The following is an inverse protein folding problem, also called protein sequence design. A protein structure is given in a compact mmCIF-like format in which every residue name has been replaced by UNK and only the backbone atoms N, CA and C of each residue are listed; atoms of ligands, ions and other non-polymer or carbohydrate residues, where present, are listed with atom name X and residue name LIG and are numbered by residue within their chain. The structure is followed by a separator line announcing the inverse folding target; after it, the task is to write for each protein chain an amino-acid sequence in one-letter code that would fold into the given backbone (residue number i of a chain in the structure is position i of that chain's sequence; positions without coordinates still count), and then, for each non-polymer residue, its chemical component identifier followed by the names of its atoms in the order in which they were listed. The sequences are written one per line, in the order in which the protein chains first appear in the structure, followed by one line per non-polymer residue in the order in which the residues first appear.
data_IF_763849050607
#
_entry.id   IF_763849050607
#
_cell.length_a   1.000
_cell.length_b   1.000
_cell.length_c   1.000
_cell.angle_alpha   90.00
_cell.angle_beta   90.00
_cell.angle_gamma   90.00
#
_symmetry.space_group_name_H-M   'P 1'
#
loop_
_entity.id
_entity.type
_entity.pdbx_description
1 polymer ?
#
# COMPACT_ATOMS: atom_id res chain seq x y z
N UNK A 1 33.85 -35.37 7.50
CA UNK A 1 32.60 -35.60 8.32
C UNK A 1 31.44 -34.64 8.28
N UNK A 2 30.67 -34.69 6.58
CA UNK A 2 29.00 -35.34 6.91
C UNK A 2 27.75 -34.02 7.14
N UNK A 3 27.29 -33.78 6.59
CA UNK A 3 27.03 -34.42 5.30
C UNK A 3 25.83 -33.44 5.13
N UNK A 4 24.97 -33.24 3.97
CA UNK A 4 23.62 -32.71 3.00
C UNK A 4 22.87 -31.68 3.54
N UNK A 5 23.08 -30.05 3.19
CA UNK A 5 22.60 -29.44 2.91
C UNK A 5 21.26 -30.03 1.13
N UNK A 6 20.48 -30.40 1.04
CA UNK A 6 19.63 -30.49 0.08
C UNK A 6 19.43 -29.09 -1.00
N UNK A 7 20.26 -28.93 -1.61
CA UNK A 7 20.07 -28.35 -2.76
C UNK A 7 19.31 -28.72 -4.05
N UNK A 8 18.38 -29.01 -4.20
CA UNK A 8 17.31 -29.46 -5.14
C UNK A 8 17.42 -28.19 -6.39
N UNK A 9 18.53 -28.63 -6.66
CA UNK A 9 19.23 -27.99 -8.40
C UNK A 9 18.15 -29.16 -9.39
N UNK A 10 16.60 -28.74 -9.36
CA UNK A 10 15.75 -28.85 -10.68
C UNK A 10 16.46 -28.66 -11.75
N UNK A 11 17.38 -28.66 -12.26
CA UNK A 11 17.97 -28.88 -13.69
C UNK A 11 16.60 -28.85 -14.65
N UNK A 12 15.61 -28.65 -14.98
CA UNK A 12 14.59 -28.60 -16.31
C UNK A 12 15.56 -28.45 -17.31
N UNK A 13 16.19 -29.82 -17.45
CA UNK A 13 16.72 -30.36 -19.07
C UNK A 13 15.56 -30.08 -19.60
N UNK A 14 16.03 -29.33 -20.70
CA UNK A 14 15.23 -28.78 -21.81
C UNK A 14 15.04 -30.42 -22.39
N UNK A 15 14.03 -31.48 -22.01
CA UNK A 15 13.35 -32.60 -22.31
C UNK A 15 12.44 -31.89 -23.21
N UNK A 16 13.24 -31.78 -24.63
CA UNK A 16 12.26 -31.85 -25.85
C UNK A 16 11.30 -33.08 -25.68
N UNK A 17 9.97 -32.12 -25.44
CA UNK A 17 8.75 -33.61 -25.88
C UNK A 17 8.62 -33.45 -27.38
N UNK A 18 9.33 -34.38 -27.68
CA UNK A 18 9.30 -34.83 -28.79
C UNK A 18 7.45 -35.24 -28.19
N UNK A 19 6.41 -34.78 -29.11
CA UNK A 19 5.25 -34.88 -29.17
C UNK A 19 5.39 -35.95 -30.11
N UNK A 20 4.84 -37.17 -30.31
CA UNK A 20 4.25 -37.94 -31.40
C UNK A 20 3.44 -36.48 -32.38
N UNK A 21 3.92 -36.26 -32.91
CA UNK A 21 3.24 -35.29 -33.88
C UNK A 21 3.27 -36.50 -35.45
N UNK A 22 1.49 -37.03 -35.56
CA UNK A 22 1.32 -37.27 -36.78
C UNK A 22 2.17 -36.57 -37.62
N UNK A 23 3.17 -37.62 -38.77
CA UNK A 23 3.24 -36.70 -39.85
C UNK A 23 2.43 -36.19 -41.19
N UNK A 24 2.59 -35.00 -41.05
CA UNK A 24 1.25 -34.44 -41.89
C UNK A 24 1.76 -34.71 -43.08
N UNK A 25 2.60 -35.48 -43.78
CA UNK A 25 2.97 -35.47 -45.19
C UNK A 25 1.63 -36.20 -45.78
N UNK A 26 0.77 -35.85 -45.89
CA UNK A 26 -0.06 -36.71 -47.04
C UNK A 26 -0.08 -35.52 -48.58
N UNK A 27 0.34 -37.36 -49.85
CA UNK A 27 0.29 -36.38 -50.89
C UNK A 27 -0.99 -36.03 -51.59
N UNK A 28 -0.99 -34.96 -52.92
CA UNK A 28 -1.44 -34.43 -53.56
C UNK A 28 -2.63 -35.01 -54.20
N UNK A 29 -2.05 -35.93 -54.54
CA UNK A 29 -2.99 -37.05 -55.23
C UNK A 29 -2.77 -38.38 -54.40
N UNK A 30 -3.90 -38.98 -54.12
CA UNK A 30 -4.40 -40.19 -53.27
C UNK A 30 -3.60 -41.56 -54.11
N UNK A 31 -2.89 -42.42 -53.83
CA UNK A 31 -2.20 -43.69 -54.47
C UNK A 31 -3.43 -45.01 -54.09
N UNK A 32 -3.23 -45.54 -54.38
CA UNK A 32 -3.67 -46.93 -54.31
C UNK A 32 -2.88 -47.65 -52.65
N UNK A 33 -3.04 -48.06 -52.14
CA UNK A 33 -1.86 -48.39 -51.04
C UNK A 33 -1.25 -49.46 -51.50
N UNK A 34 -0.13 -49.52 -51.17
CA UNK A 34 1.04 -50.30 -51.47
C UNK A 34 2.09 -50.97 -50.89
N UNK A 35 3.00 -52.17 -50.64
CA UNK A 35 3.26 -52.79 -49.73
C UNK A 35 2.38 -53.94 -48.82
N UNK A 36 3.02 -54.03 -47.53
CA UNK A 36 2.65 -54.98 -46.47
C UNK A 36 1.22 -54.66 -45.73
N UNK A 37 0.53 -53.35 -46.66
CA UNK A 37 -0.59 -53.75 -46.15
C UNK A 37 -1.17 -52.00 -45.50
N UNK A 38 -2.39 -51.58 -45.00
CA UNK A 38 -2.34 -50.73 -44.36
C UNK A 38 -2.28 -50.83 -42.94
N UNK A 39 -1.89 -49.61 -42.36
CA UNK A 39 -1.43 -49.56 -40.94
C UNK A 39 -3.02 -48.73 -40.35
N UNK A 40 -3.68 -47.89 -41.16
CA UNK A 40 -4.43 -47.13 -40.73
C UNK A 40 -5.67 -46.82 -41.73
N UNK A 41 -6.76 -46.59 -41.33
CA UNK A 41 -8.11 -46.37 -42.21
C UNK A 41 -8.94 -45.39 -41.46
N UNK A 42 -9.57 -44.67 -42.30
CA UNK A 42 -10.46 -43.75 -41.74
C UNK A 42 -11.98 -43.63 -42.82
N UNK A 43 -13.06 -44.01 -41.99
CA UNK A 43 -13.79 -44.40 -42.61
C UNK A 43 -15.28 -43.49 -41.99
N UNK A 44 -15.98 -42.64 -43.20
CA UNK A 44 -17.28 -41.85 -42.94
C UNK A 44 -18.31 -42.84 -43.11
N UNK A 45 -19.60 -42.58 -42.01
CA UNK A 45 -20.83 -43.40 -42.09
C UNK A 45 -21.99 -42.45 -43.01
N UNK A 46 -22.08 -43.53 -44.31
CA UNK A 46 -22.98 -42.72 -45.43
C UNK A 46 -25.11 -43.05 -45.45
N UNK A 47 -24.61 -43.07 -44.51
CA UNK A 47 -26.71 -43.30 -43.94
C UNK A 47 -27.30 -42.05 -43.71
N UNK A 48 -28.49 -42.08 -44.38
CA UNK A 48 -29.53 -41.05 -44.11
C UNK A 48 -30.09 -40.86 -43.00
N UNK A 49 -29.73 -41.95 -41.53
CA UNK A 49 -30.52 -42.10 -40.49
C UNK A 49 -30.36 -40.31 -39.64
N UNK A 50 -31.56 -40.43 -39.34
CA UNK A 50 -31.00 -39.64 -37.86
C UNK A 50 -30.83 -39.69 -36.55
N UNK A 51 -30.59 -40.50 -36.52
CA UNK A 51 -30.08 -41.54 -34.79
C UNK A 51 -28.70 -42.06 -34.99
N UNK A 52 -28.25 -42.40 -34.02
CA UNK A 52 -26.84 -42.89 -33.52
C UNK A 52 -27.20 -44.35 -33.90
N UNK A 53 -26.33 -45.29 -34.21
CA UNK A 53 -26.06 -46.42 -34.38
C UNK A 53 -24.64 -47.17 -33.94
N UNK A 54 -24.60 -47.98 -33.60
CA UNK A 54 -23.33 -49.13 -32.93
C UNK A 54 -22.10 -49.60 -33.98
N UNK A 55 -21.39 -48.91 -34.01
CA UNK A 55 -20.92 -50.10 -34.96
C UNK A 55 -19.55 -50.02 -34.11
N UNK A 56 -19.16 -51.48 -34.55
CA UNK A 56 -18.09 -52.30 -34.06
C UNK A 56 -17.09 -52.94 -35.10
N UNK A 57 -15.81 -52.69 -34.98
CA UNK A 57 -14.77 -52.60 -36.15
C UNK A 57 -13.85 -54.21 -35.54
N UNK A 58 -13.94 -55.04 -36.18
CA UNK A 58 -12.83 -56.54 -35.21
C UNK A 58 -12.01 -56.57 -36.37
N UNK A 59 -10.91 -56.62 -35.67
CA UNK A 59 -9.17 -57.14 -37.02
C UNK A 59 -9.02 -58.74 -37.08
N UNK A 60 -9.08 -59.64 -38.12
CA UNK A 60 -9.30 -61.07 -37.98
C UNK A 60 -8.95 -61.76 -36.98
N UNK A 61 -7.76 -61.53 -36.48
CA UNK A 61 -7.30 -62.04 -34.88
C UNK A 61 -8.52 -61.82 -33.76
N UNK A 62 -9.81 -61.21 -33.73
CA UNK A 62 -11.11 -61.00 -33.71
C UNK A 62 -10.65 -60.25 -32.01
N UNK A 63 -9.94 -58.93 -32.08
CA UNK A 63 -9.64 -57.82 -31.79
C UNK A 63 -10.20 -56.96 -32.08
N UNK A 64 -10.97 -56.02 -30.72
CA UNK A 64 -11.69 -55.19 -31.17
C UNK A 64 -11.18 -53.39 -31.50
N UNK A 65 -11.30 -53.28 -32.21
CA UNK A 65 -10.72 -52.08 -32.89
C UNK A 65 -11.19 -50.68 -32.72
N UNK A 66 -12.52 -51.09 -32.63
CA UNK A 66 -13.53 -49.32 -32.55
C UNK A 66 -14.63 -50.20 -32.42
N UNK A 67 -15.06 -49.58 -30.98
CA UNK A 67 -16.56 -50.11 -30.65
C UNK A 67 -17.52 -48.86 -29.90
N UNK A 68 -18.43 -48.57 -30.50
CA UNK A 68 -19.05 -47.07 -30.06
C UNK A 68 -20.05 -46.19 -30.73
N UNK A 69 -20.37 -45.76 -30.57
CA UNK A 69 -22.27 -45.76 -31.26
C UNK A 69 -22.15 -44.00 -32.02
N UNK A 70 -21.97 -44.22 -33.52
CA UNK A 70 -21.44 -43.38 -34.96
C UNK A 70 -22.80 -43.27 -35.37
N UNK A 71 -22.77 -41.60 -35.22
CA UNK A 71 -23.82 -40.60 -35.92
C UNK A 71 -23.81 -40.56 -37.25
N UNK A 72 -24.84 -39.93 -38.14
CA UNK A 72 -24.84 -40.10 -39.30
C UNK A 72 -23.80 -38.91 -39.63
N UNK A 73 -23.01 -39.20 -41.15
CA UNK A 73 -21.43 -38.79 -41.41
C UNK A 73 -20.60 -38.78 -40.61
N UNK A 74 -20.50 -39.16 -39.38
CA UNK A 74 -19.45 -39.65 -38.23
C UNK A 74 -18.40 -40.54 -39.28
N UNK A 75 -17.03 -39.62 -38.73
CA UNK A 75 -15.94 -40.86 -38.90
C UNK A 75 -15.68 -41.80 -37.87
N UNK A 76 -15.27 -42.93 -38.27
CA UNK A 76 -14.38 -44.16 -37.92
C UNK A 76 -13.04 -44.15 -38.17
N UNK A 77 -12.37 -44.29 -37.48
CA UNK A 77 -10.69 -44.27 -37.25
C UNK A 77 -10.17 -45.57 -36.94
N UNK A 78 -9.54 -46.68 -37.36
CA UNK A 78 -9.36 -47.57 -36.95
C UNK A 78 -7.55 -47.86 -37.76
N UNK A 79 -7.02 -48.84 -36.66
CA UNK A 79 -5.55 -48.68 -36.50
C UNK A 79 -5.21 -49.89 -36.72
N UNK A 80 -4.31 -50.65 -37.23
CA UNK A 80 -3.59 -51.50 -36.89
C UNK A 80 -2.86 -51.81 -35.90
N UNK A 81 -2.96 -53.05 -35.86
CA UNK A 81 -2.66 -53.96 -33.99
C UNK A 81 -1.29 -55.04 -33.77
N UNK A 82 -0.47 -55.32 -35.21
CA UNK A 82 0.62 -55.99 -35.50
C UNK A 82 1.56 -55.39 -34.81
N UNK A 83 2.50 -55.59 -34.53
CA UNK A 83 4.30 -55.09 -33.91
C UNK A 83 4.58 -53.79 -34.85
N UNK A 84 4.27 -53.98 -35.84
CA UNK A 84 4.49 -52.96 -37.08
C UNK A 84 3.27 -52.46 -37.33
N UNK A 85 2.24 -51.67 -36.94
CA UNK A 85 1.39 -51.20 -36.76
C UNK A 85 -0.14 -51.99 -38.04
N UNK A 86 0.17 -52.72 -38.65
CA UNK A 86 -0.48 -53.48 -39.88
C UNK A 86 -1.34 -53.89 -39.04
N UNK A 87 -2.92 -54.35 -40.03
CA UNK A 87 -3.87 -55.19 -39.26
C UNK A 87 -3.49 -56.59 -39.51
N UNK A 88 -3.92 -56.90 -38.35
CA UNK A 88 -4.08 -58.74 -38.53
C UNK A 88 -4.62 -59.48 -39.72
N UNK A 89 -4.13 -60.53 -40.15
CA UNK A 89 -4.40 -61.41 -40.76
C UNK A 89 -5.24 -60.21 -42.32
N UNK A 90 -4.72 -59.31 -42.54
CA UNK A 90 -5.13 -58.07 -43.58
C UNK A 90 -5.98 -58.29 -44.13
N UNK A 91 -7.41 -58.20 -42.78
CA UNK A 91 -8.75 -58.04 -43.32
C UNK A 91 -9.39 -57.38 -41.77
N UNK A 92 -10.54 -55.99 -42.21
CA UNK A 92 -10.81 -55.63 -41.25
C UNK A 92 -12.17 -55.98 -41.31
N UNK A 93 -13.80 -56.19 -40.47
CA UNK A 93 -14.77 -57.00 -40.19
C UNK A 93 -15.61 -55.49 -39.60
N UNK A 94 -16.31 -55.46 -40.05
CA UNK A 94 -17.32 -54.01 -39.49
C UNK A 94 -18.73 -54.39 -39.33
N UNK A 95 -19.24 -54.48 -38.25
CA UNK A 95 -20.69 -54.63 -37.79
C UNK A 95 -21.23 -53.24 -37.16
N UNK A 96 -22.67 -53.37 -37.92
CA UNK A 96 -23.61 -52.17 -37.65
C UNK A 96 -24.93 -52.41 -36.80
N UNK A 97 -24.89 -52.43 -35.66
CA UNK A 97 -25.94 -53.01 -34.70
C UNK A 97 -25.97 -54.33 -34.86
N UNK A 98 -24.45 -54.90 -34.13
CA UNK A 98 -24.68 -56.10 -34.36
C UNK A 98 -24.17 -57.49 -35.32
N UNK A 99 -24.79 -56.75 -36.56
CA UNK A 99 -24.67 -57.60 -38.13
C UNK A 99 -23.58 -57.29 -38.77
N UNK A 100 -22.86 -57.65 -39.41
CA UNK A 100 -21.87 -57.52 -40.41
C UNK A 100 -22.51 -56.89 -41.35
N UNK A 101 -21.69 -55.36 -41.68
CA UNK A 101 -22.21 -54.76 -42.74
C UNK A 101 -21.11 -54.94 -43.94
N UNK A 102 -19.75 -54.78 -43.62
CA UNK A 102 -18.51 -54.99 -44.39
C UNK A 102 -17.15 -55.92 -44.00
N UNK A 103 -16.39 -56.36 -44.43
CA UNK A 103 -15.48 -56.92 -44.57
C UNK A 103 -14.38 -56.14 -45.35
N UNK A 104 -13.33 -55.62 -45.31
CA UNK A 104 -12.20 -54.64 -45.76
C UNK A 104 -11.32 -55.87 -45.67
N UNK A 105 -10.33 -55.69 -47.27
CA UNK A 105 -9.37 -56.03 -47.45
C UNK A 105 -7.95 -55.11 -47.25
N UNK A 106 -7.36 -55.08 -45.91
CA UNK A 106 -6.40 -54.61 -45.76
C UNK A 106 -5.13 -54.76 -46.16
N UNK A 107 -4.60 -55.83 -46.69
CA UNK A 107 -3.17 -56.21 -47.46
C UNK A 107 -2.97 -55.33 -48.65
N UNK A 108 -4.00 -54.74 -49.08
CA UNK A 108 -3.46 -54.10 -50.21
C UNK A 108 -3.30 -54.51 -51.69
N UNK A 109 -3.91 -56.10 -51.70
CA UNK A 109 -4.12 -56.94 -53.01
C UNK A 109 -4.92 -56.34 -53.97
N UNK A 110 -6.29 -55.91 -53.04
CA UNK A 110 -7.16 -55.10 -53.54
C UNK A 110 -6.90 -53.53 -53.80
N UNK A 111 -6.94 -52.67 -54.25
CA UNK A 111 -6.75 -51.45 -54.23
C UNK A 111 -7.72 -50.78 -53.42
N UNK A 112 -7.64 -50.59 -52.76
CA UNK A 112 -8.04 -48.90 -51.47
C UNK A 112 -8.32 -47.86 -51.84
N UNK A 113 -9.07 -47.07 -52.54
CA UNK A 113 -8.65 -45.65 -52.87
C UNK A 113 -9.75 -44.81 -51.66
N UNK A 114 -9.55 -43.67 -51.63
CA UNK A 114 -10.50 -42.66 -50.83
C UNK A 114 -11.46 -42.38 -52.28
N UNK A 115 -12.52 -42.38 -50.98
CA UNK A 115 -13.86 -42.46 -51.81
C UNK A 115 -14.57 -44.02 -52.35
N UNK A 116 -13.95 -44.86 -52.19
CA UNK A 116 -14.28 -46.34 -52.16
C UNK A 116 -15.56 -46.38 -51.21
N UNK A 117 -16.22 -47.20 -51.40
CA UNK A 117 -17.33 -47.57 -50.42
C UNK A 117 -17.79 -49.04 -49.56
N UNK A 118 -17.51 -49.34 -48.74
CA UNK A 118 -17.58 -50.48 -48.41
C UNK A 118 -18.71 -50.71 -47.37
N UNK A 119 -19.77 -51.47 -47.82
CA UNK A 119 -21.19 -51.34 -47.30
C UNK A 119 -21.70 -50.19 -46.93
N UNK A 120 -22.05 -49.70 -45.48
CA UNK A 120 -22.21 -48.07 -45.09
C UNK A 120 -21.40 -47.33 -44.51
N UNK A 121 -20.29 -47.36 -45.21
CA UNK A 121 -19.11 -46.63 -45.38
C UNK A 121 -18.23 -46.02 -46.43
N UNK A 122 -18.06 -44.57 -46.12
CA UNK A 122 -16.76 -44.36 -47.49
C UNK A 122 -15.28 -44.26 -46.76
N UNK A 123 -14.49 -44.75 -47.30
CA UNK A 123 -13.01 -44.33 -47.23
C UNK A 123 -13.14 -42.92 -47.56
N UNK A 124 -12.60 -42.17 -46.08
CA UNK A 124 -12.28 -40.63 -46.43
C UNK A 124 -10.48 -40.55 -46.37
N UNK A 125 -9.93 -41.77 -45.94
CA UNK A 125 -8.35 -41.57 -45.86
C UNK A 125 -8.06 -42.84 -45.47
N UNK A 126 -6.94 -43.07 -45.86
CA UNK A 126 -6.05 -44.36 -45.14
C UNK A 126 -4.74 -44.16 -44.83
N UNK A 127 -3.83 -44.81 -44.53
CA UNK A 127 -2.59 -45.05 -44.88
C UNK A 127 -1.60 -46.28 -44.81
N UNK A 128 -0.64 -46.84 -44.54
CA UNK A 128 0.29 -47.79 -45.42
C UNK A 128 1.54 -47.68 -44.80
N UNK A 129 2.42 -48.47 -44.13
CA UNK A 129 3.40 -48.89 -43.98
C UNK A 129 4.62 -48.28 -44.66
N UNK A 130 4.11 -48.85 -46.14
CA UNK A 130 5.35 -48.77 -47.26
C UNK A 130 4.60 -47.77 -48.16
N UNK A 131 3.72 -47.28 -48.34
CA UNK A 131 3.63 -45.88 -49.17
C UNK A 131 2.24 -45.73 -49.86
N UNK A 132 1.69 -45.07 -50.07
CA UNK A 132 0.67 -44.31 -49.55
C UNK A 132 -0.97 -44.62 -49.68
N UNK A 133 -1.74 -44.33 -49.17
CA UNK A 133 -3.32 -43.59 -49.34
C UNK A 133 -3.14 -42.27 -48.14
N UNK A 134 -3.08 -41.22 -49.10
CA UNK A 134 -4.21 -40.21 -48.39
C UNK A 134 -4.67 -39.24 -49.40
N UNK A 135 -5.59 -38.97 -49.16
CA UNK A 135 -6.36 -37.88 -49.16
C UNK A 135 -8.19 -37.65 -47.96
N UNK A 136 -7.71 -37.06 -47.33
CA UNK A 136 -8.43 -36.17 -46.51
C UNK A 136 -7.98 -34.98 -46.06
N UNK A 137 -8.01 -33.61 -47.36
CA UNK A 137 -8.41 -32.24 -47.19
C UNK A 137 -9.31 -32.37 -46.38
N UNK A 138 -10.06 -32.10 -45.66
CA UNK A 138 -10.90 -31.70 -44.68
C UNK A 138 -11.09 -32.30 -43.46
N UNK A 139 -10.39 -31.99 -42.17
CA UNK A 139 -11.05 -31.24 -41.35
C UNK A 139 -9.86 -30.44 -39.78
N UNK A 140 -8.63 -31.37 -39.81
CA UNK A 140 -7.42 -30.72 -38.91
C UNK A 140 -7.05 -29.79 -39.51
N UNK A 141 -6.90 -29.36 -40.48
CA UNK A 141 -5.80 -28.34 -41.55
C UNK A 141 -6.44 -26.82 -41.10
N UNK A 142 -7.74 -26.36 -40.00
CA UNK A 142 -7.75 -25.14 -40.16
C UNK A 142 -8.49 -24.93 -38.72
N UNK A 143 -7.85 -25.56 -37.65
CA UNK A 143 -8.47 -25.55 -36.48
C UNK A 143 -7.13 -24.89 -35.75
N UNK A 144 -7.44 -23.73 -35.30
CA UNK A 144 -5.98 -22.29 -34.28
C UNK A 144 -5.62 -23.63 -33.05
N UNK A 145 -4.44 -23.17 -33.05
CA UNK A 145 -4.04 -24.05 -31.67
C UNK A 145 -5.15 -24.02 -30.81
N UNK A 146 -5.29 -24.90 -30.04
CA UNK A 146 -5.73 -24.90 -28.53
C UNK A 146 -4.88 -24.73 -27.08
N UNK A 147 -4.93 -23.38 -26.64
CA UNK A 147 -4.55 -23.33 -25.46
C UNK A 147 -6.16 -23.56 -24.67
N UNK A 148 -5.89 -24.41 -23.69
CA UNK A 148 -7.33 -25.31 -22.85
C UNK A 148 -7.23 -23.59 -22.16
N UNK A 149 -8.24 -23.26 -22.36
CA UNK A 149 -8.82 -22.20 -21.18
C UNK A 149 -8.86 -22.25 -19.87
N UNK A 150 -8.35 -23.66 -19.42
CA UNK A 150 -8.39 -24.32 -17.88
C UNK A 150 -6.84 -24.06 -17.49
N UNK A 151 -6.27 -23.95 -18.62
CA UNK A 151 -4.55 -23.80 -18.48
C UNK A 151 -4.10 -22.15 -19.00
N UNK A 152 -4.61 -21.47 -19.35
CA UNK A 152 -4.61 -20.02 -18.84
C UNK A 152 -4.84 -19.62 -17.76
N UNK A 153 -3.74 -18.97 -16.95
CA UNK A 153 -3.72 -18.35 -16.21
C UNK A 153 -4.86 -17.24 -15.75
N UNK A 154 -5.51 -17.32 -14.85
CA UNK A 154 -6.40 -16.47 -14.19
C UNK A 154 -5.35 -14.89 -13.90
N UNK A 155 -6.49 -13.81 -14.03
CA UNK A 155 -5.07 -12.42 -13.17
C UNK A 155 -4.91 -13.05 -12.05
N UNK A 156 -3.28 -12.26 -11.88
CA UNK A 156 -2.88 -12.50 -10.44
C UNK A 156 -2.63 -11.17 -9.72
N UNK A 157 -2.74 -10.78 -8.93
CA UNK A 157 -2.64 -9.68 -7.61
C UNK A 157 -1.96 -10.21 -6.75
N UNK A 158 -1.16 -8.94 -6.22
CA UNK A 158 -0.46 -9.07 -5.26
C UNK A 158 -0.76 -7.64 -4.42
N UNK A 159 -0.72 -7.53 -2.94
CA UNK A 159 -0.80 -6.50 -1.88
C UNK A 159 0.31 -6.44 -1.92
N UNK A 160 0.61 -5.09 -1.97
CA UNK A 160 2.61 -5.04 -1.19
C UNK A 160 1.89 -4.40 0.09
N UNK A 161 2.83 -4.55 1.90
CA UNK A 161 2.01 -4.32 2.69
C UNK A 161 3.62 -3.43 3.49
N UNK A 162 4.44 -3.88 2.59
CA UNK A 162 6.11 -2.92 3.02
C UNK A 162 6.48 -2.08 1.64
N UNK A 163 7.72 -1.05 1.87
CA UNK A 163 7.79 0.11 1.10
C UNK A 163 8.94 -0.40 -0.05
N UNK A 164 8.59 -1.61 -0.75
CA UNK A 164 8.86 -2.57 -2.13
C UNK A 164 8.51 -2.13 -3.24
N UNK A 165 9.20 -1.52 -4.07
CA UNK A 165 8.68 -0.71 -5.36
C UNK A 165 8.68 -1.85 -6.14
N UNK A 166 9.78 -2.83 -6.04
CA UNK A 166 9.94 -3.99 -6.84
C UNK A 166 9.78 -5.32 -6.27
N UNK A 167 9.10 -6.42 -7.10
CA UNK A 167 8.88 -7.87 -6.16
C UNK A 167 8.36 -8.55 -7.65
N UNK A 168 9.00 -10.35 -7.34
CA UNK A 168 8.88 -11.32 -7.79
C UNK A 168 7.29 -11.54 -8.04
N UNK A 169 6.95 -11.53 -9.48
CA UNK A 169 5.47 -12.24 -9.69
C UNK A 169 5.61 -13.44 -9.98
N UNK A 170 4.84 -14.61 -9.62
CA UNK A 170 4.73 -15.64 -10.21
C UNK A 170 3.41 -16.49 -11.20
N UNK A 171 3.56 -17.03 -12.03
CA UNK A 171 2.31 -18.04 -12.54
C UNK A 171 2.69 -18.70 -13.02
N UNK A 172 1.92 -19.94 -13.42
CA UNK A 172 2.14 -21.41 -14.07
C UNK A 172 1.72 -21.02 -15.61
N UNK A 173 3.17 -20.90 -16.49
CA UNK A 173 3.25 -20.85 -17.74
C UNK A 173 1.77 -21.58 -18.67
N UNK A 174 1.17 -21.06 -19.33
CA UNK A 174 -0.21 -22.02 -20.13
C UNK A 174 0.69 -23.12 -20.96
N UNK A 175 -0.19 -23.89 -21.42
CA UNK A 175 0.35 -25.19 -22.32
C UNK A 175 -0.77 -25.20 -23.26
N UNK A 176 0.00 -25.22 -24.87
CA UNK A 176 -0.78 -25.06 -25.94
C UNK A 176 -1.08 -26.25 -26.23
N UNK A 177 -1.84 -26.96 -27.07
CA UNK A 177 -1.88 -28.09 -27.40
C UNK A 177 -2.47 -27.69 -28.90
N UNK A 178 -2.16 -28.98 -30.21
CA UNK A 178 -2.78 -28.62 -31.56
C UNK A 178 -2.71 -29.99 -32.00
N UNK A 179 -3.83 -30.13 -33.02
CA UNK A 179 -3.55 -31.54 -33.86
C UNK A 179 -2.74 -31.66 -34.72
N UNK A 180 -2.11 -30.57 -35.07
CA UNK A 180 -1.28 -30.35 -36.76
C UNK A 180 -0.07 -29.84 -36.07
N UNK A 181 0.55 -29.96 -34.92
CA UNK A 181 2.00 -29.45 -34.31
C UNK A 181 2.11 -27.93 -34.01
N UNK A 182 2.39 -27.50 -33.08
CA UNK A 182 2.58 -26.32 -32.96
C UNK A 182 4.31 -25.75 -33.10
N UNK A 183 4.14 -24.66 -33.93
CA UNK A 183 5.75 -24.06 -34.58
C UNK A 183 6.28 -23.09 -33.46
N UNK A 184 5.66 -22.61 -32.83
CA UNK A 184 5.90 -21.67 -32.06
C UNK A 184 4.76 -21.49 -30.66
N UNK A 185 5.53 -21.52 -29.90
CA UNK A 185 4.98 -20.98 -28.72
C UNK A 185 5.66 -19.69 -27.64
N UNK A 186 5.01 -18.65 -27.77
CA UNK A 186 5.61 -17.42 -27.41
C UNK A 186 4.99 -16.31 -26.46
N UNK A 187 5.97 -15.98 -25.34
CA UNK A 187 5.16 -15.30 -24.23
C UNK A 187 5.32 -13.51 -25.26
N UNK A 188 4.82 -12.29 -25.45
CA UNK A 188 4.47 -11.53 -25.99
C UNK A 188 4.93 -10.56 -24.58
N UNK A 189 6.42 -9.59 -24.78
CA UNK A 189 6.35 -8.15 -23.80
C UNK A 189 7.66 -8.99 -22.84
N UNK A 190 8.51 -9.91 -22.91
CA UNK A 190 9.51 -10.82 -22.43
C UNK A 190 9.42 -10.75 -20.96
N UNK A 191 8.33 -10.82 -20.55
CA UNK A 191 7.89 -10.80 -18.81
C UNK A 191 7.93 -12.53 -18.30
N UNK A 192 8.76 -13.19 -17.22
CA UNK A 192 8.97 -14.29 -17.40
C UNK A 192 8.53 -14.63 -15.83
N UNK A 193 7.52 -15.80 -15.60
CA UNK A 193 7.25 -15.79 -13.75
C UNK A 193 8.56 -16.09 -13.22
N UNK A 194 8.65 -14.29 -11.90
CA UNK A 194 9.76 -14.84 -11.21
C UNK A 194 10.30 -12.98 -11.87
N UNK A 195 9.51 -13.04 -12.69
CA UNK A 195 10.61 -11.31 -13.45
C UNK A 195 10.23 -10.46 -11.55
N UNK A 196 10.95 -9.47 -11.45
CA UNK A 196 10.52 -7.85 -11.09
C UNK A 196 9.75 -7.24 -11.78
N UNK A 197 8.42 -7.15 -11.25
CA UNK A 197 7.47 -5.94 -11.48
C UNK A 197 7.01 -5.11 -10.89
N UNK A 198 7.29 -3.65 -11.36
CA UNK A 198 6.61 -2.68 -10.57
C UNK A 198 5.52 -2.61 -10.43
N UNK A 199 4.90 -1.74 -8.89
CA UNK A 199 3.67 -2.09 -9.21
C UNK A 199 2.68 -0.80 -10.20
N UNK A 200 1.48 -1.66 -10.37
CA UNK A 200 0.72 -1.94 -11.54
C UNK A 200 -0.23 -2.76 -11.87
N UNK A 201 -0.59 -2.35 -12.83
CA UNK A 201 -1.39 -3.38 -14.29
C UNK A 201 -0.16 -3.82 -15.09
N UNK A 202 0.32 -5.24 -15.28
CA UNK A 202 0.40 -5.41 -17.00
C UNK A 202 -0.41 -6.03 -17.36
N UNK A 203 -0.18 -6.38 -18.45
CA UNK A 203 -1.07 -7.49 -19.32
C UNK A 203 -0.09 -8.91 -19.85
N UNK A 204 -0.31 -10.00 -19.75
CA UNK A 204 0.60 -11.03 -19.70
C UNK A 204 -0.25 -11.63 -21.38
N UNK A 205 0.72 -12.01 -22.52
CA UNK A 205 0.13 -12.31 -23.38
C UNK A 205 1.01 -13.55 -23.82
N UNK A 206 0.30 -15.18 -24.09
CA UNK A 206 0.86 -16.20 -24.93
C UNK A 206 0.47 -16.60 -25.77
N UNK A 207 1.33 -16.74 -26.69
CA UNK A 207 0.64 -16.77 -27.98
C UNK A 207 1.17 -18.25 -29.07
N UNK A 208 -0.15 -18.62 -29.12
CA UNK A 208 0.63 -20.52 -29.78
C UNK A 208 0.16 -20.33 -31.08
N UNK A 209 1.18 -20.80 -32.49
CA UNK A 209 1.05 -20.58 -33.76
C UNK A 209 1.25 -22.10 -34.20
N UNK A 210 0.22 -22.35 -34.95
CA UNK A 210 0.63 -23.83 -35.64
C UNK A 210 1.46 -23.52 -36.98
N UNK A 211 1.57 -25.05 -37.64
CA UNK A 211 2.37 -24.89 -39.50
C UNK A 211 1.67 -24.15 -40.11
N UNK A 212 0.84 -23.97 -40.19
CA UNK A 212 -0.35 -23.57 -40.70
C UNK A 212 -0.05 -21.89 -40.51
N UNK A 213 -0.02 -21.45 -39.69
CA UNK A 213 0.23 -20.14 -39.45
C UNK A 213 -1.00 -18.96 -38.43
N UNK A 214 -2.09 -20.22 -37.81
CA UNK A 214 -3.07 -19.93 -37.23
C UNK A 214 -2.49 -19.90 -35.97
N UNK A 215 -2.90 -18.97 -35.37
CA UNK A 215 -2.88 -18.28 -33.87
C UNK A 215 -4.02 -18.28 -32.89
N UNK A 216 -3.82 -18.53 -32.03
CA UNK A 216 -4.39 -18.17 -30.43
C UNK A 216 -3.64 -17.60 -29.45
N UNK A 217 -4.28 -16.70 -28.38
CA UNK A 217 -3.62 -16.14 -27.60
C UNK A 217 -4.48 -17.01 -25.90
N UNK A 218 -3.90 -16.66 -25.19
CA UNK A 218 -4.30 -16.33 -23.77
C UNK A 218 -3.33 -15.37 -22.96
N UNK A 219 -4.24 -14.58 -22.30
CA UNK A 219 -3.98 -13.07 -21.97
C UNK A 219 -4.75 -13.13 -20.60
N UNK A 220 -3.84 -12.75 -19.63
CA UNK A 220 -3.88 -12.46 -18.31
C UNK A 220 -3.41 -11.00 -17.71
N UNK A 221 -3.91 -10.63 -16.59
CA UNK A 221 -3.43 -9.44 -15.84
C UNK A 221 -2.36 -9.98 -14.85
N UNK A 222 -1.15 -9.18 -14.51
CA UNK A 222 -0.83 -9.27 -13.63
C UNK A 222 -1.01 -7.98 -12.67
N UNK A 223 -1.00 -7.66 -11.14
CA UNK A 223 -1.28 -6.58 -10.87
C UNK A 223 -0.55 -6.74 -9.43
N UNK A 224 0.08 -5.59 -9.15
CA UNK A 224 0.70 -5.05 -7.95
C UNK A 224 0.02 -3.81 -7.31
N UNK A 225 -0.28 -4.23 -6.11
CA UNK A 225 -1.13 -2.98 -5.50
C UNK A 225 -0.14 -2.71 -4.40
N UNK A 226 0.00 -1.41 -4.13
CA UNK A 226 0.45 -0.82 -3.15
C UNK A 226 -0.39 -0.16 -1.87
N UNK A 227 -0.28 -1.29 -0.85
CA UNK A 227 -1.05 -0.77 0.65
C UNK A 227 -0.07 -0.77 1.64
N UNK A 228 1.17 -0.22 1.55
CA UNK A 228 1.60 0.19 2.72
C UNK A 228 1.79 1.55 2.52
N UNK A 229 1.52 2.22 3.95
CA UNK A 229 1.22 3.26 4.02
C UNK A 229 2.89 4.64 3.48
N UNK A 230 2.72 5.62 3.31
CA UNK A 230 4.12 6.32 3.14
C UNK A 230 4.82 6.54 4.56
N UNK A 231 6.30 6.64 4.42
CA UNK A 231 7.16 6.77 5.54
C UNK A 231 8.10 7.91 5.92
N UNK A 232 7.84 8.72 6.74
CA UNK A 232 8.29 10.25 6.96
C UNK A 232 10.05 9.84 7.56
N UNK A 233 10.83 10.50 6.20
CA UNK A 233 12.13 10.06 6.50
C UNK A 233 13.16 11.24 7.00
N UNK A 234 12.77 12.30 7.35
CA UNK A 234 12.69 13.33 8.21
C UNK A 234 11.94 14.28 8.73
N UNK A 235 11.72 14.66 9.64
CA UNK A 235 10.44 15.21 10.43
C UNK A 235 11.40 16.51 11.74
N UNK A 236 10.71 16.71 12.18
CA UNK A 236 11.18 18.22 12.95
C UNK A 236 10.67 17.52 14.55
N UNK A 237 11.40 17.79 15.31
CA UNK A 237 11.43 17.40 17.06
C UNK A 237 10.05 18.76 17.35
N UNK A 238 10.06 18.22 18.45
CA UNK A 238 9.62 19.24 19.69
C UNK A 238 10.20 20.77 19.38
N UNK A 239 9.45 21.63 19.33
CA UNK A 239 10.24 22.89 19.36
C UNK A 239 9.75 23.91 20.38
N UNK A 240 10.62 24.65 21.14
CA UNK A 240 10.49 25.17 22.17
C UNK A 240 11.08 27.11 21.86
N UNK A 241 10.33 27.88 22.22
CA UNK A 241 10.09 29.50 21.67
C UNK A 241 9.79 29.75 22.65
N UNK A 242 10.12 31.72 22.57
CA UNK A 242 9.94 32.88 23.26
C UNK A 242 9.49 33.82 23.49
N UNK A 243 8.35 33.75 23.62
CA UNK A 243 7.85 35.33 23.41
C UNK A 243 8.42 36.56 23.72
N UNK A 244 9.12 37.32 23.23
CA UNK A 244 10.27 38.36 23.73
C UNK A 244 9.31 40.14 23.37
N UNK A 245 8.81 39.83 22.25
CA UNK A 245 8.01 40.84 21.75
C UNK A 245 6.54 41.16 21.54
N UNK A 246 5.42 40.05 21.92
CA UNK A 246 4.77 40.07 22.08
C UNK A 246 3.79 39.02 22.81
N UNK A 247 2.64 38.47 22.68
CA UNK A 247 2.18 37.49 23.27
C UNK A 247 2.15 35.83 22.79
N UNK A 248 3.11 36.28 21.55
CA UNK A 248 3.82 35.12 20.19
C UNK A 248 5.10 35.03 20.08
N UNK A 249 5.36 34.22 19.24
CA UNK A 249 6.71 34.05 18.93
C UNK A 249 6.48 33.33 17.43
N UNK A 250 7.33 33.88 16.49
CA UNK A 250 7.72 33.26 15.54
C UNK A 250 8.58 31.83 15.17
N UNK A 251 8.19 30.62 14.95
CA UNK A 251 8.52 29.71 14.79
C UNK A 251 8.92 28.85 13.11
N UNK A 252 9.95 28.58 12.95
CA UNK A 252 10.72 28.05 11.55
C UNK A 252 11.40 26.78 12.18
N UNK A 253 10.68 25.76 11.54
CA UNK A 253 11.50 24.37 11.14
C UNK A 253 11.50 24.06 9.45
N UNK A 254 11.97 22.83 9.12
CA UNK A 254 12.05 22.37 7.90
C UNK A 254 11.07 21.38 7.62
N UNK A 255 10.79 21.64 6.36
CA UNK A 255 9.44 21.05 6.01
C UNK A 255 9.56 19.29 6.06
N UNK A 256 9.07 18.45 7.01
CA UNK A 256 9.01 17.42 6.67
C UNK A 256 9.50 16.47 5.00
N UNK A 257 9.85 15.46 4.74
CA UNK A 257 10.00 14.45 4.01
C UNK A 257 9.68 13.30 4.11
N UNK A 258 8.29 12.65 2.81
CA UNK A 258 8.27 11.32 3.05
C UNK A 258 8.71 10.84 1.96
N UNK A 259 8.49 9.40 1.78
CA UNK A 259 8.88 8.33 0.92
C UNK A 259 8.26 7.16 0.90
N UNK A 260 8.07 7.01 -0.65
CA UNK A 260 6.98 5.85 -1.11
C UNK A 260 7.32 5.34 -2.41
N UNK A 261 6.88 4.31 -2.60
CA UNK A 261 6.78 3.46 -4.00
C UNK A 261 6.03 4.24 -5.00
N UNK A 262 4.57 4.49 -4.36
CA UNK A 262 4.16 5.60 -5.70
C UNK A 262 4.22 6.87 -5.79
N UNK A 263 5.45 7.75 -5.58
CA UNK A 263 5.25 9.05 -5.08
C UNK A 263 4.59 9.84 -3.43
N UNK A 264 5.00 10.69 -3.28
CA UNK A 264 4.19 11.34 -1.90
C UNK A 264 4.18 13.05 -1.96
N UNK A 265 2.99 12.99 -1.46
CA UNK A 265 2.36 14.46 -1.32
C UNK A 265 2.17 14.28 0.25
N UNK A 266 3.18 15.27 0.36
CA UNK A 266 3.12 15.84 1.71
C UNK A 266 2.29 17.01 1.95
N UNK A 267 1.17 16.98 2.53
CA UNK A 267 0.07 17.68 3.07
C UNK A 267 0.16 18.91 4.02
N UNK A 268 -0.02 19.82 3.04
CA UNK A 268 0.68 21.41 4.48
C UNK A 268 -0.53 21.11 6.00
N UNK A 269 0.17 21.37 6.83
CA UNK A 269 -0.42 21.65 8.42
C UNK A 269 -1.60 22.71 8.27
N UNK A 270 -1.91 22.96 9.56
CA UNK A 270 -2.66 24.73 9.88
C UNK A 270 -1.99 25.75 10.10
N UNK A 271 -0.70 25.14 10.49
CA UNK A 271 0.50 26.43 11.18
C UNK A 271 1.85 25.83 10.16
N UNK A 272 2.07 27.08 9.14
CA UNK A 272 3.12 26.99 8.44
C UNK A 272 4.51 27.23 9.17
N UNK A 273 5.60 26.55 8.64
CA UNK A 273 7.16 27.46 9.31
C UNK A 273 6.92 28.69 9.03
N UNK A 274 7.45 29.39 9.92
CA UNK A 274 7.70 31.22 9.68
C UNK A 274 6.21 31.48 10.70
N UNK A 275 5.08 30.80 10.73
CA UNK A 275 3.88 31.68 11.50
C UNK A 275 4.54 31.94 12.52
N UNK A 276 3.43 32.56 13.28
CA UNK A 276 3.66 33.07 14.48
C UNK A 276 2.32 32.08 15.69
N UNK A 277 3.07 31.49 16.86
CA UNK A 277 2.15 31.03 17.50
C UNK A 277 2.04 31.36 18.20
N UNK A 278 1.20 31.66 19.60
CA UNK A 278 0.63 32.47 20.71
C UNK A 278 0.99 31.76 21.59
N UNK A 279 1.52 32.38 22.89
CA UNK A 279 1.92 31.51 24.14
C UNK A 279 1.05 30.32 24.37
N UNK A 280 1.80 29.11 25.00
CA UNK A 280 1.25 27.70 25.27
C UNK A 280 1.75 27.02 24.10
N UNK A 281 1.02 25.37 24.46
CA UNK A 281 0.93 24.59 23.00
C UNK A 281 0.49 24.81 22.11
N UNK A 282 1.08 24.15 20.87
CA UNK A 282 0.18 24.19 19.46
C UNK A 282 1.04 22.95 18.97
N UNK A 283 -0.11 21.47 18.96
CA UNK A 283 0.45 20.75 18.24
C UNK A 283 0.76 20.65 16.32
N UNK A 284 1.62 20.23 16.02
CA UNK A 284 1.07 20.82 14.36
C UNK A 284 1.45 19.57 13.79
N UNK A 285 0.07 19.10 13.19
CA UNK A 285 0.52 17.32 12.43
C UNK A 285 0.43 17.46 10.90
N UNK A 286 1.28 16.44 10.30
CA UNK A 286 1.89 16.68 8.91
C UNK A 286 0.88 15.19 8.06
N UNK A 287 0.63 15.16 7.01
CA UNK A 287 0.16 13.81 6.61
C UNK A 287 0.91 13.75 5.62
N UNK A 288 0.97 12.21 4.99
CA UNK A 288 1.46 12.20 3.53
C UNK A 288 0.75 11.02 3.03
N UNK A 289 0.68 11.34 1.74
CA UNK A 289 -0.72 10.43 1.35
C UNK A 289 0.46 10.02 -0.46
N UNK A 290 0.38 8.86 -0.23
CA UNK A 290 1.17 8.35 -1.69
C UNK A 290 -0.09 8.43 -3.37
N UNK A 291 0.76 7.99 -4.08
CA UNK A 291 -0.34 7.40 -5.51
C UNK A 291 -1.06 6.54 -4.96
N UNK A 292 -1.60 5.27 -4.69
CA UNK A 292 -2.09 4.55 -4.17
C UNK A 292 -3.04 5.08 -2.86
N UNK A 293 -3.01 6.23 -2.53
CA UNK A 293 -3.92 6.80 -1.46
C UNK A 293 -3.83 5.97 -0.13
N UNK A 294 -2.70 5.51 -0.10
CA UNK A 294 -2.73 5.17 1.18
C UNK A 294 -1.94 6.43 2.40
N UNK A 295 -1.86 6.12 3.45
CA UNK A 295 -2.14 7.21 4.37
C UNK A 295 -1.07 7.39 5.64
N UNK A 296 -0.07 8.15 6.10
CA UNK A 296 0.63 8.32 7.27
C UNK A 296 0.35 9.64 7.62
N UNK A 297 0.19 9.59 9.11
CA UNK A 297 0.44 10.87 10.26
C UNK A 297 1.60 10.89 11.08
N UNK A 298 2.05 12.35 11.20
CA UNK A 298 2.99 12.50 12.24
C UNK A 298 2.99 14.10 12.87
N UNK A 299 3.00 13.55 14.25
CA UNK A 299 3.12 15.11 14.62
C UNK A 299 4.01 15.67 15.21
N UNK A 300 4.52 16.67 15.56
CA UNK A 300 5.26 17.21 17.07
C UNK A 300 4.51 18.59 17.80
N UNK A 301 5.55 19.38 18.52
CA UNK A 301 4.89 20.05 19.18
C UNK A 301 5.59 21.63 19.49
N UNK A 302 5.14 22.52 19.05
CA UNK A 302 6.04 24.14 19.75
C UNK A 302 5.35 24.37 20.53
N UNK A 303 5.90 24.97 21.86
CA UNK A 303 5.56 25.52 22.93
C UNK A 303 6.64 26.98 23.01
N UNK A 304 5.24 27.73 23.20
CA UNK A 304 5.35 28.84 23.13
C UNK A 304 5.72 29.99 24.99
N UNK A 305 7.00 30.22 25.39
CA UNK A 305 6.83 30.24 26.81
C UNK A 305 7.06 31.75 26.81
N UNK A 306 6.54 32.45 27.84
CA UNK A 306 6.84 34.17 28.26
C UNK A 306 7.76 33.72 29.30
N UNK A 307 8.95 34.53 29.30
CA UNK A 307 9.62 34.18 30.57
C UNK A 307 10.24 35.60 30.67
N UNK A 308 9.89 36.67 30.10
CA UNK A 308 10.15 37.90 30.35
C UNK A 308 9.59 38.61 31.67
N UNK A 309 9.65 39.40 32.05
CA UNK A 309 8.85 40.34 33.46
C UNK A 309 8.68 41.34 33.14
N UNK A 310 7.94 41.66 34.28
CA UNK A 310 6.89 43.00 33.97
C UNK A 310 7.97 44.40 34.62
N UNK A 311 7.65 44.91 33.59
CA UNK A 311 8.48 46.09 33.90
C UNK A 311 7.84 47.69 34.75
N UNK A 312 8.36 47.79 35.56
CA UNK A 312 7.48 48.97 36.05
C UNK A 312 8.37 50.59 35.05
N UNK A 313 7.15 51.13 34.91
CA UNK A 313 7.30 52.34 33.94
C UNK A 313 7.28 53.95 34.73
N UNK A 314 6.28 53.93 36.35
CA UNK A 314 5.86 55.04 37.17
C UNK A 314 6.35 54.51 38.46
N UNK A 315 7.31 55.01 39.02
CA UNK A 315 7.97 54.56 39.87
C UNK A 315 8.03 55.65 41.14
N UNK A 316 7.30 55.71 42.23
CA UNK A 316 7.35 56.69 43.36
C UNK A 316 8.88 57.06 44.57
N UNK A 317 9.82 57.93 44.07
CA UNK A 317 10.80 58.01 44.97
C UNK A 317 10.05 58.10 46.29
N UNK A 318 11.60 57.98 47.23
CA UNK A 318 10.91 58.44 48.55
C UNK A 318 9.95 59.71 49.20
N UNK A 319 9.45 59.45 50.06
CA UNK A 319 8.83 60.46 50.34
C UNK A 319 8.76 60.94 51.85
N UNK A 320 8.95 62.14 51.90
CA UNK A 320 9.62 62.42 53.28
C UNK A 320 8.74 63.64 53.80
N UNK A 321 7.73 63.53 55.03
CA UNK A 321 6.67 64.38 55.52
C UNK A 321 6.73 64.73 56.80
N UNK A 322 6.01 66.15 57.07
CA UNK A 322 6.16 65.88 58.94
C UNK A 322 4.39 65.94 59.48
N UNK A 323 4.86 65.18 60.68
CA UNK A 323 4.11 64.41 61.13
C UNK A 323 3.03 65.65 61.56
N UNK A 324 1.48 65.22 61.89
CA UNK A 324 0.43 66.31 62.06
C UNK A 324 0.67 66.23 63.96
N UNK A 325 0.06 65.16 64.36
CA UNK A 325 0.29 64.40 65.53
C UNK A 325 0.90 63.46 65.45
N UNK A 326 0.10 62.15 66.04
CA UNK A 326 1.51 60.63 66.03
C UNK A 326 1.42 59.93 64.67
N UNK A 327 1.50 60.87 63.72
CA UNK A 327 1.43 60.40 62.11
C UNK A 327 1.24 61.66 60.70
N UNK A 328 1.25 61.41 59.79
CA UNK A 328 0.84 62.03 58.87
C UNK A 328 0.05 60.89 57.12
N UNK A 329 -0.49 62.02 56.76
CA UNK A 329 -1.47 61.33 55.79
C UNK A 329 -0.67 61.46 54.53
N UNK A 330 -0.38 59.99 53.76
CA UNK A 330 0.35 60.22 52.19
C UNK A 330 -0.14 59.60 51.25
N UNK A 331 0.49 60.71 50.15
CA UNK A 331 -0.51 60.22 48.98
C UNK A 331 0.72 60.28 47.57
N UNK A 332 0.56 59.26 47.19
CA UNK A 332 1.39 59.53 45.73
C UNK A 332 0.53 58.55 44.92
N UNK A 333 1.42 58.98 43.50
CA UNK A 333 0.98 58.32 42.20
C UNK A 333 1.59 56.45 41.99
N UNK A 334 -0.12 56.21 42.08
CA UNK A 334 0.56 54.76 41.91
C UNK A 334 1.15 55.06 41.04
N UNK A 335 2.42 53.33 40.86
CA UNK A 335 3.09 52.54 40.05
C UNK A 335 2.50 51.70 39.15
N UNK A 336 2.83 52.20 37.55
CA UNK A 336 2.17 51.61 36.48
C UNK A 336 3.26 50.60 36.11
N UNK A 337 2.84 49.11 35.82
CA UNK A 337 3.36 48.12 35.02
C UNK A 337 3.26 47.99 33.45
N UNK A 338 4.36 47.13 33.03
CA UNK A 338 4.03 46.45 31.43
C UNK A 338 4.95 45.69 30.94
N UNK A 339 4.49 44.79 30.38
CA UNK A 339 5.20 43.62 29.89
C UNK A 339 5.06 43.63 28.14
N UNK A 340 5.88 42.94 27.95
CA UNK A 340 6.16 42.21 26.13
C UNK A 340 4.40 41.87 25.73
N UNK A 341 4.11 40.84 26.56
CA UNK A 341 2.79 40.39 26.73
C UNK A 341 1.63 41.24 27.53
N UNK A 342 0.89 42.91 27.03
CA UNK A 342 0.96 43.57 27.86
C UNK A 342 -0.85 43.38 28.77
N UNK A 343 -1.45 42.41 27.78
CA UNK A 343 -2.46 41.63 28.48
C UNK A 343 -2.84 41.16 29.84
N UNK A 344 -3.10 41.49 30.98
CA UNK A 344 -3.08 41.09 32.16
C UNK A 344 -2.23 41.08 33.20
N UNK A 345 -1.48 42.03 32.89
CA UNK A 345 -0.29 42.71 34.21
C UNK A 345 -1.17 42.86 35.21
N UNK A 346 -0.85 42.30 36.42
CA UNK A 346 -1.67 42.66 38.17
C UNK A 346 -0.66 42.87 38.69
N UNK A 347 -0.60 44.38 39.16
CA UNK A 347 0.09 44.68 40.17
C UNK A 347 -1.03 45.09 41.54
N UNK A 348 -0.22 44.44 42.54
CA UNK A 348 -0.32 44.05 44.15
C UNK A 348 0.22 45.33 45.04
N UNK A 349 -0.03 45.59 46.22
CA UNK A 349 0.30 46.34 47.15
C UNK A 349 0.17 46.13 48.40
N UNK A 350 1.28 46.98 49.54
CA UNK A 350 0.66 46.50 50.81
C UNK A 350 0.67 47.62 51.57
N UNK A 351 0.69 48.68 50.97
CA UNK A 351 -0.27 50.29 50.97
C UNK A 351 -0.72 50.89 50.28
N UNK A 352 -1.58 51.74 50.45
CA UNK A 352 -2.66 52.50 49.23
C UNK A 352 -2.13 54.24 49.90
N UNK A 353 -2.37 55.24 48.76
CA UNK A 353 -1.79 55.82 48.81
C UNK A 353 -3.60 56.82 49.70
N UNK A 354 -3.13 58.04 50.73
CA UNK A 354 -4.06 58.25 51.69
C UNK A 354 -4.64 57.27 52.87
N UNK A 355 -3.04 56.72 53.35
CA UNK A 355 -3.08 55.81 54.58
C UNK A 355 -2.64 56.72 55.27
N UNK A 356 -2.77 56.90 56.55
CA UNK A 356 -1.96 57.09 57.67
C UNK A 356 -0.79 56.63 58.40
N UNK A 357 0.80 56.71 57.74
CA UNK A 357 1.88 56.27 58.57
C UNK A 357 2.13 57.07 59.57
N UNK A 358 2.49 55.86 60.40
CA UNK A 358 3.19 56.67 61.69
C UNK A 358 4.45 57.70 61.50
N UNK A 359 5.03 58.22 62.73
CA UNK A 359 6.26 58.43 63.18
C UNK A 359 7.30 57.28 62.48
N UNK A 360 8.83 57.82 62.35
CA UNK A 360 9.10 56.79 61.57
C UNK A 360 9.29 56.44 59.98
N UNK A 361 9.97 55.76 59.55
CA UNK A 361 10.13 54.88 58.29
C UNK A 361 9.68 54.11 57.92
N UNK A 362 8.54 53.65 56.93
CA UNK A 362 7.57 52.82 56.63
C UNK A 362 8.14 52.21 54.83
N UNK A 363 8.20 50.60 54.71
CA UNK A 363 8.24 50.61 53.42
C UNK A 363 7.50 49.90 52.55
N UNK A 364 7.15 50.48 51.75
CA UNK A 364 5.71 50.06 50.74
C UNK A 364 6.23 49.19 49.66
N UNK A 365 6.06 48.24 49.67
CA UNK A 365 5.99 47.06 48.74
C UNK A 365 4.61 47.23 47.66
N UNK A 366 5.51 47.29 46.30
CA UNK A 366 4.66 46.95 45.61
C UNK A 366 4.91 45.35 44.29
N UNK A 367 4.67 44.50 43.89
CA UNK A 367 4.55 43.48 43.15
C UNK A 367 3.53 43.50 41.47
N UNK A 368 4.65 43.75 40.68
CA UNK A 368 4.04 43.20 39.51
C UNK A 368 4.25 41.98 39.25
N UNK A 369 2.77 41.70 38.57
CA UNK A 369 3.00 39.72 38.18
C UNK A 369 2.24 40.18 36.63
N UNK A 370 2.93 39.18 35.87
CA UNK A 370 2.13 39.31 34.49
C UNK A 370 1.59 37.83 34.31
N UNK A 371 0.89 37.64 32.94
CA UNK A 371 0.07 36.37 33.01
C UNK A 371 0.28 34.85 33.02
N UNK A 372 1.74 35.03 32.31
CA UNK A 372 2.61 33.88 32.46
C UNK A 372 3.11 33.42 34.12
N UNK A 373 2.63 34.67 35.08
CA UNK A 373 3.28 33.97 36.22
C UNK A 373 4.87 34.99 36.73
N UNK A 374 5.81 35.32 35.91
CA UNK A 374 6.66 36.28 36.05
C UNK A 374 6.42 37.38 36.77
N UNK A 375 7.44 37.49 38.08
CA UNK A 375 6.81 38.78 38.80
C UNK A 375 8.06 39.77 38.69
N UNK A 376 7.91 41.11 39.06
CA UNK A 376 8.89 41.79 39.09
C UNK A 376 8.49 42.91 40.76
N UNK A 377 9.54 42.95 41.51
CA UNK A 377 9.14 43.77 42.82
C UNK A 377 9.79 45.01 42.72
N UNK A 378 9.23 46.30 43.22
CA UNK A 378 8.91 47.17 43.64
C UNK A 378 9.21 48.09 44.91
N UNK A 379 9.74 49.02 45.42
CA UNK A 379 9.79 49.64 47.04
C UNK A 379 10.03 50.71 47.03
N UNK A 380 9.28 51.95 47.97
CA UNK A 380 9.70 52.51 48.28
C UNK A 380 9.85 53.06 49.57
N UNK A 381 10.09 54.32 50.40
CA UNK A 381 10.01 54.74 51.90
C UNK A 381 8.93 55.60 52.00
N UNK A 382 8.31 55.80 52.53
CA UNK A 382 7.62 57.06 53.56
C UNK A 382 8.48 57.13 54.90
N UNK A 383 8.40 58.18 54.93
CA UNK A 383 9.43 58.90 56.41
C UNK A 383 8.64 60.12 56.84
N UNK A 384 7.92 59.99 57.88
CA UNK A 384 7.27 61.05 58.81
C UNK A 384 8.20 61.29 59.83
N UNK A 385 8.47 62.22 59.63
CA UNK A 385 9.13 62.91 60.96
C UNK A 385 8.13 64.02 61.75
N UNK A 386 8.76 64.06 63.55
CA UNK A 386 8.09 64.66 64.18
C UNK A 386 9.26 66.22 64.58
N UNK A 387 8.95 67.57 63.75
CA UNK A 387 9.71 68.17 64.52
C UNK A 387 9.18 69.32 65.30
N UNK A 388 7.54 69.02 65.90
CA UNK A 388 7.16 69.70 66.82
C UNK A 388 7.90 69.26 68.50
N UNK A 389 8.11 70.77 68.75
CA UNK A 389 9.07 70.68 70.05
C UNK A 389 8.12 70.16 71.18
N UNK A 390 8.71 69.98 72.29
CA UNK A 390 8.05 69.07 73.48
C UNK A 390 7.18 70.75 73.93
N UNK A 391 5.48 70.73 74.27
CA UNK A 391 4.96 71.86 75.17
C UNK A 391 5.46 71.78 76.52
N UNK A 392 6.21 72.15 77.21
CA UNK A 392 6.09 72.08 78.77
C UNK A 392 4.68 72.89 79.15
N UNK A 393 4.08 72.20 79.88
CA UNK A 393 2.34 73.26 80.58
C UNK A 393 3.12 74.08 81.31
N UNK A 394 2.47 75.54 81.29
CA UNK A 394 2.81 75.98 82.73
C UNK A 394 2.36 75.92 83.95
N UNK A 395 3.85 75.73 84.56
CA UNK A 395 3.35 75.21 85.73
C UNK A 395 3.12 76.69 87.26
N UNK A 396 1.75 76.77 87.39
CA UNK A 396 1.96 78.16 88.25
C UNK A 396 2.76 77.67 89.47
N UNK A 397 3.15 78.96 89.50
CA UNK A 397 4.20 79.40 91.26
C UNK A 397 3.35 79.25 92.48
N UNK A 398 3.77 78.84 92.60
CA UNK A 398 3.02 77.96 94.25
C UNK A 398 3.88 78.54 95.51
N UNK A 399 2.75 79.52 95.73
CA UNK A 399 2.93 80.91 97.21
C UNK A 399 2.56 79.94 98.52
N UNK A 400 3.33 79.89 99.01
CA UNK A 400 3.08 79.52 100.40
C UNK A 400 3.33 80.85 101.61
N UNK A 401 2.34 80.98 101.99
CA UNK A 401 2.79 82.17 103.05
C UNK A 401 3.99 81.31 104.09
N UNK A 402 4.68 81.99 104.63
CA UNK A 402 5.67 81.92 105.74
C UNK A 402 4.82 81.30 106.84
N UNK A 403 5.23 79.75 107.60
CA UNK A 403 4.68 79.75 108.81
C UNK A 403 6.22 79.85 110.10
N UNK A 404 5.64 79.62 111.43
CA UNK A 404 6.92 79.75 112.34
C UNK A 404 7.01 78.10 112.31
N UNK A 405 7.04 77.32 111.38
CA UNK A 405 7.93 76.01 111.38
C UNK A 405 8.69 76.11 110.24
N UNK A 406 9.90 75.05 111.01
CA UNK A 406 11.14 74.88 109.80
C UNK A 406 11.04 74.78 108.06
N UNK A 407 9.72 74.08 108.16
CA UNK A 407 9.71 72.72 107.10
C UNK A 407 8.32 73.06 106.34
N UNK A 408 8.18 73.02 105.38
CA UNK A 408 6.61 73.49 104.55
C UNK A 408 6.72 72.13 103.26
N UNK A 409 5.69 71.55 103.53
CA UNK A 409 5.24 70.58 102.33
C UNK A 409 4.52 71.00 101.29
N UNK A 410 5.26 71.36 100.18
CA UNK A 410 4.39 71.94 98.61
C UNK A 410 3.71 70.40 98.11
N UNK A 411 2.83 70.64 98.26
CA UNK A 411 2.51 69.62 97.45
C UNK A 411 1.84 70.15 95.95
N UNK A 412 2.31 69.49 94.79
CA UNK A 412 1.90 69.87 93.08
C UNK A 412 1.11 68.60 92.76
N UNK A 413 0.30 68.64 91.59
CA UNK A 413 -0.27 67.73 91.30
C UNK A 413 -0.38 67.41 89.74
#
# INVERSE_FOLDING_TARGET
MDTRAFLFCLLFSANSFLTFGQSCNCPAVCAPCSGSGLNRIELKFNQPVTQRIDADAFDSGGLNLFSRSVSPLGVVVLIGTKPDDTFSDDVVTIKVNGIVDVIINTKCTDKVLVGDTYGSFTVIGAQSINGPVCCNPFVAQSIAPTIKSENCPSNVQLDVLDQTCFGSMSWLPPIASDNCQIVSFTEQNNFQPGDLFPLGRRQIVYTAVDNNGLSRDCIFEVRRDDKAAPVFTSFPTDIVAFATTSCSAVVTWTTPVASDCGGVFVNAPSQNSGDRFPIGLTTVTYAAIDGSSNRAERSFTVTVVDNAKPTFNITPSDITVQATDCGAVVFWVEPTADDNCPAGVTVTKDHSPGETFPIGTTTVNYLARDVSGNTSPYSFRVIVEDKTAPVVPFMPNVTQPFTTACDVVVNWT
#
